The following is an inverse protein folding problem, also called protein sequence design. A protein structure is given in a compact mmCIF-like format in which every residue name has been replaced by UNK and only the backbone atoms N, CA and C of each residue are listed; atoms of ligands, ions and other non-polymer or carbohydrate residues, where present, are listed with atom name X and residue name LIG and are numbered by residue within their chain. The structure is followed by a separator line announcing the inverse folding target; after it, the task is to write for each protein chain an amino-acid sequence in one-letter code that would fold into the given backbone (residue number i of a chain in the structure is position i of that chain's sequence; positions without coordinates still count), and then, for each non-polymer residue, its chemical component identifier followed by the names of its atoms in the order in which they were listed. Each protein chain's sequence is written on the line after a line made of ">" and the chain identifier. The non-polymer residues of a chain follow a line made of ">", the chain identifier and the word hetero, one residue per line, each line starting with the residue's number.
data_IF_811611990168
#
_entry.id   IF_811611990168
#
_cell.length_a   1.000
_cell.length_b   1.000
_cell.length_c   1.000
_cell.angle_alpha   90.00
_cell.angle_beta   90.00
_cell.angle_gamma   90.00
#
_symmetry.space_group_name_H-M   'P 1'
#
loop_
_entity.id
_entity.type
_entity.pdbx_description
1 polymer ?
#
# COMPACT_ATOMS: atom_id res chain seq x y z
N UNK A 1 28.77 21.81 1.61
CA UNK A 1 27.55 21.34 -0.04
C UNK A 1 25.91 21.11 0.90
N UNK A 2 25.05 21.68 0.13
CA UNK A 2 24.14 21.41 0.72
C UNK A 2 22.53 20.35 -0.22
N UNK A 3 22.29 19.22 1.07
CA UNK A 3 21.88 18.51 0.38
C UNK A 3 19.90 18.31 0.40
N UNK A 4 19.81 18.26 -0.90
CA UNK A 4 18.70 18.06 -1.39
C UNK A 4 17.50 16.80 -1.58
N UNK A 5 16.64 16.62 -0.79
CA UNK A 5 16.46 15.47 -0.73
C UNK A 5 15.23 15.13 -1.68
N UNK A 6 14.42 16.27 -2.17
CA UNK A 6 13.07 15.92 -2.86
C UNK A 6 12.99 16.65 -3.75
N UNK A 7 12.00 17.00 -4.62
CA UNK A 7 11.55 17.74 -5.42
C UNK A 7 10.87 18.82 -4.94
N UNK A 8 10.28 20.21 -5.12
CA UNK A 8 10.26 20.83 -4.77
C UNK A 8 10.18 21.72 -3.57
N UNK A 9 11.64 21.32 -3.01
CA UNK A 9 12.48 22.25 -2.66
C UNK A 9 13.36 23.33 -3.28
N UNK A 10 13.63 24.48 -2.53
CA UNK A 10 14.22 25.75 -3.71
C UNK A 10 15.75 25.08 -3.62
N UNK A 11 16.39 25.34 -4.89
CA UNK A 11 17.62 24.79 -5.00
C UNK A 11 18.54 26.58 -4.78
N UNK A 12 19.71 26.67 -4.17
CA UNK A 12 20.47 27.56 -3.88
C UNK A 12 21.48 28.06 -5.71
N UNK A 13 21.10 29.68 -5.90
CA UNK A 13 21.80 29.76 -7.62
C UNK A 13 23.06 29.60 -7.36
N UNK A 14 23.72 29.92 -5.90
CA UNK A 14 24.65 30.31 -6.05
C UNK A 14 25.95 29.24 -5.52
N UNK A 15 25.26 28.25 -4.78
CA UNK A 15 26.27 27.10 -4.48
C UNK A 15 26.58 25.69 -4.75
N UNK A 16 27.53 25.02 -4.52
CA UNK A 16 26.93 23.63 -5.58
C UNK A 16 26.07 22.79 -4.27
N UNK A 17 25.38 21.90 -4.90
CA UNK A 17 23.91 20.94 -4.49
C UNK A 17 24.39 19.69 -4.73
N UNK A 18 23.77 18.73 -3.79
CA UNK A 18 23.83 17.32 -4.17
C UNK A 18 22.23 17.02 -4.05
N UNK A 19 21.94 16.44 -4.91
CA UNK A 19 20.66 15.48 -4.83
C UNK A 19 20.50 14.56 -4.60
N UNK A 20 19.81 13.93 -3.38
CA UNK A 20 19.48 12.49 -3.37
C UNK A 20 19.49 11.67 -4.17
N UNK A 21 18.49 11.66 -5.19
CA UNK A 21 18.39 11.16 -6.36
C UNK A 21 17.59 11.90 -7.59
N UNK A 22 17.62 11.31 -8.43
CA UNK A 22 16.72 12.08 -9.81
C UNK A 22 15.41 11.92 -9.50
N UNK A 23 14.49 12.04 -8.53
CA UNK A 23 13.59 12.00 -8.12
C UNK A 23 13.68 14.00 -7.95
N UNK A 24 14.81 14.27 -7.13
CA UNK A 24 15.08 15.53 -6.92
C UNK A 24 14.43 16.60 -8.66
N UNK A 25 13.72 17.28 -8.17
CA UNK A 25 13.53 18.09 -9.77
C UNK A 25 14.33 19.33 -10.06
N UNK A 26 14.16 20.12 -11.55
CA UNK A 26 15.26 21.60 -11.38
C UNK A 26 16.81 21.00 -11.38
N UNK A 27 17.07 19.96 -11.29
CA UNK A 27 18.59 20.08 -11.19
C UNK A 27 19.68 20.79 -12.80
N UNK A 28 19.11 20.97 -13.73
CA UNK A 28 19.25 21.76 -14.38
C UNK A 28 19.83 23.09 -14.02
N UNK A 29 19.02 23.89 -12.66
CA UNK A 29 19.14 24.92 -12.86
C UNK A 29 20.57 24.94 -11.53
N UNK A 30 20.54 24.15 -11.23
CA UNK A 30 21.97 24.11 -9.79
C UNK A 30 23.06 24.37 -10.67
N UNK A 31 23.77 25.09 -9.57
CA UNK A 31 25.34 25.70 -9.85
C UNK A 31 25.83 24.47 -10.47
N UNK A 32 27.64 25.05 -10.95
CA UNK A 32 28.55 24.34 -11.35
C UNK A 32 28.92 23.78 -9.70
N UNK A 33 29.29 22.33 -10.06
CA UNK A 33 30.19 21.32 -9.25
C UNK A 33 29.17 20.57 -8.23
N UNK A 34 27.33 20.94 -8.95
CA UNK A 34 26.58 20.18 -8.20
C UNK A 34 26.33 18.74 -8.92
N UNK A 35 26.12 18.08 -8.37
CA UNK A 35 25.85 16.71 -8.55
C UNK A 35 24.51 15.81 -7.94
N UNK A 36 24.35 14.77 -8.18
CA UNK A 36 23.26 13.50 -7.91
C UNK A 36 24.21 12.50 -7.28
N UNK A 37 23.52 12.14 -6.29
CA UNK A 37 23.67 11.18 -5.54
C UNK A 37 22.86 9.78 -5.81
N UNK A 38 23.60 9.01 -6.45
CA UNK A 38 23.11 7.69 -6.79
C UNK A 38 23.21 6.39 -5.74
N UNK A 39 22.25 6.75 -5.06
CA UNK A 39 21.79 6.22 -4.01
C UNK A 39 20.66 4.43 -4.05
N UNK A 40 20.60 4.53 -5.51
CA UNK A 40 19.67 3.39 -6.07
C UNK A 40 20.79 2.45 -5.86
N UNK A 41 19.90 1.20 -5.08
CA UNK A 41 20.78 -0.08 -5.18
C UNK A 41 20.32 -0.91 -6.47
N UNK A 42 21.14 -1.80 -6.88
CA UNK A 42 21.31 -2.70 -7.78
C UNK A 42 20.16 -3.46 -7.39
N UNK A 43 19.66 -4.23 -8.36
CA UNK A 43 19.35 -5.57 -8.21
C UNK A 43 19.41 -6.79 -6.96
N UNK A 44 20.77 -6.80 -6.70
CA UNK A 44 21.36 -7.68 -5.15
C UNK A 44 20.93 -6.56 -4.03
N UNK A 45 21.86 -5.34 -3.91
CA UNK A 45 21.28 -4.72 -3.04
C UNK A 45 19.74 -4.03 -2.51
N UNK A 46 18.92 -4.00 -3.69
CA UNK A 46 17.31 -4.03 -3.34
C UNK A 46 17.14 -5.25 -2.79
N UNK A 47 17.25 -6.48 -3.02
CA UNK A 47 16.60 -7.33 -2.47
C UNK A 47 17.57 -7.55 -1.15
N UNK A 48 18.67 -7.26 -0.57
CA UNK A 48 19.21 -6.82 0.52
C UNK A 48 18.42 -6.46 1.51
N UNK A 49 18.04 -4.82 0.65
CA UNK A 49 17.00 -3.76 1.92
C UNK A 49 15.90 -4.22 1.77
N UNK A 50 15.27 -5.35 1.07
CA UNK A 50 13.60 -5.87 1.47
C UNK A 50 14.10 -6.70 2.44
N UNK A 51 15.00 -7.98 2.48
CA UNK A 51 15.20 -8.66 3.56
C UNK A 51 15.52 -8.33 4.86
N UNK A 52 16.14 -7.06 5.07
CA UNK A 52 16.70 -6.28 6.07
C UNK A 52 15.06 -5.76 6.82
N UNK A 53 14.23 -4.67 5.92
CA UNK A 53 13.16 -4.45 6.30
C UNK A 53 11.98 -5.20 6.73
N UNK A 54 12.35 -6.11 6.37
CA UNK A 54 11.42 -7.24 6.36
C UNK A 54 11.86 -7.95 8.06
N UNK A 55 12.85 -7.84 8.13
CA UNK A 55 13.36 -8.58 9.81
C UNK A 55 12.94 -7.41 10.44
N UNK A 56 13.04 -6.16 10.58
CA UNK A 56 12.44 -4.94 10.86
C UNK A 56 11.03 -5.20 11.27
N UNK A 57 10.45 -5.21 9.85
CA UNK A 57 9.05 -5.33 10.21
C UNK A 57 8.14 -6.63 11.22
N UNK A 58 9.42 -7.59 11.17
CA UNK A 58 8.91 -8.76 11.82
C UNK A 58 9.10 -8.57 13.21
N UNK A 59 10.00 -7.91 13.42
CA UNK A 59 10.25 -7.18 15.22
C UNK A 59 9.43 -6.78 15.54
N UNK A 60 8.74 -5.46 14.77
CA UNK A 60 8.38 -4.38 15.39
C UNK A 60 7.02 -5.03 15.52
N UNK A 61 6.33 -6.17 14.54
CA UNK A 61 5.15 -6.69 14.82
C UNK A 61 4.27 -6.75 15.99
N UNK A 62 4.36 -7.57 16.90
CA UNK A 62 4.46 -8.42 18.17
C UNK A 62 4.22 -6.90 18.89
N UNK A 63 4.66 -5.91 19.25
CA UNK A 63 4.83 -4.80 19.96
C UNK A 63 3.63 -4.07 19.51
N UNK A 64 3.47 -3.29 17.53
CA UNK A 64 2.60 -2.87 17.41
C UNK A 64 0.73 -3.48 17.48
N UNK A 65 0.76 -5.26 17.69
CA UNK A 65 0.04 -5.57 17.89
C UNK A 65 -0.64 -5.33 19.32
N UNK A 66 0.27 -5.48 20.35
CA UNK A 66 0.10 -5.37 21.84
C UNK A 66 -0.46 -3.56 21.92
N UNK A 67 0.31 -2.61 21.51
CA UNK A 67 0.00 -1.51 21.34
C UNK A 67 -1.48 -1.25 21.02
N UNK A 68 -2.14 -1.81 20.16
CA UNK A 68 -3.06 -1.35 19.54
C UNK A 68 -4.30 -2.03 20.07
N UNK A 69 -3.85 -3.20 20.64
CA UNK A 69 -5.04 -3.96 22.03
C UNK A 69 -5.22 -2.87 22.99
N UNK A 70 -4.01 -2.60 23.53
CA UNK A 70 -3.97 -1.37 24.51
C UNK A 70 -4.75 -0.51 24.18
N UNK A 71 -4.90 0.46 23.22
CA UNK A 71 -5.17 1.80 22.82
C UNK A 71 -7.07 1.03 22.92
N UNK A 72 -7.25 0.13 22.56
CA UNK A 72 -8.34 -0.21 22.02
C UNK A 72 -9.32 -1.11 23.40
N UNK A 73 -8.87 -1.31 24.09
CA UNK A 73 -9.33 -1.96 25.50
C UNK A 73 -9.81 -3.88 25.07
N UNK A 74 -8.77 -3.57 23.83
CA UNK A 74 -9.73 -5.56 23.44
C UNK A 74 -8.15 -6.37 23.78
N UNK A 75 -8.62 -7.70 23.77
CA UNK A 75 -7.56 -8.75 23.53
C UNK A 75 -7.85 -9.42 22.08
N UNK A 76 -7.42 -8.63 21.24
CA UNK A 76 -7.91 -9.14 19.45
C UNK A 76 -6.21 -9.87 19.41
N UNK A 77 -6.58 -11.54 18.79
CA UNK A 77 -5.73 -12.37 18.49
C UNK A 77 -4.40 -11.62 17.12
N UNK A 78 -3.17 -12.21 17.77
CA UNK A 78 -2.50 -11.69 16.62
C UNK A 78 -2.70 -12.03 15.23
N UNK A 79 -3.30 -13.15 15.19
CA UNK A 79 -3.85 -13.65 13.49
C UNK A 79 -4.86 -12.82 12.80
N UNK A 80 -5.12 -11.77 13.75
CA UNK A 80 -6.51 -10.80 13.19
C UNK A 80 -5.53 -9.36 12.45
N UNK A 81 -4.49 -9.06 13.64
CA UNK A 81 -3.73 -7.52 13.08
C UNK A 81 -2.16 -8.35 11.79
N UNK A 82 -2.37 -10.01 12.09
CA UNK A 82 -1.73 -10.15 11.13
C UNK A 82 -2.27 -10.06 9.49
N UNK A 83 -3.21 -10.67 9.96
CA UNK A 83 -4.53 -10.21 8.44
C UNK A 83 -4.75 -8.90 7.81
N UNK A 84 -4.78 -8.15 8.74
CA UNK A 84 -5.17 -6.86 8.67
C UNK A 84 -4.15 -5.65 8.71
N UNK A 85 -3.05 -5.59 9.85
CA UNK A 85 -2.65 -4.26 9.50
C UNK A 85 -0.78 -4.68 9.07
N UNK A 86 -0.24 -6.04 8.95
CA UNK A 86 0.78 -6.32 8.93
C UNK A 86 1.25 -5.57 7.20
N UNK A 87 0.37 -6.02 6.20
CA UNK A 87 0.74 -5.36 5.21
C UNK A 87 1.14 -4.19 4.75
N UNK A 88 0.57 -3.49 5.52
CA UNK A 88 0.80 -1.82 5.75
C UNK A 88 2.51 -1.62 6.42
N UNK A 89 2.70 -2.51 7.70
CA UNK A 89 3.71 -1.92 8.42
C UNK A 89 5.16 -2.72 7.64
N UNK A 90 4.59 -3.90 6.43
CA UNK A 90 5.61 -4.15 5.84
C UNK A 90 5.56 -2.94 4.65
N UNK A 91 4.82 -2.86 4.11
CA UNK A 91 5.25 -1.81 2.87
C UNK A 91 6.09 -0.20 3.71
N UNK A 92 5.13 0.12 4.84
CA UNK A 92 5.53 1.41 5.18
C UNK A 92 7.44 1.35 5.80
N UNK A 93 7.56 -0.19 6.34
CA UNK A 93 8.99 -0.11 7.12
C UNK A 93 9.77 -0.55 5.67
N UNK A 94 9.58 -1.38 4.75
CA UNK A 94 10.58 -1.26 3.31
C UNK A 94 10.60 0.34 2.62
N UNK A 95 9.65 1.09 3.04
CA UNK A 95 9.95 2.22 2.20
C UNK A 95 10.19 3.34 2.96
N UNK A 96 10.36 3.07 4.21
CA UNK A 96 11.13 3.98 5.37
C UNK A 96 12.63 3.44 5.52
N UNK A 97 12.70 2.55 5.45
CA UNK A 97 14.27 1.51 5.13
C UNK A 97 14.95 2.25 4.39
N UNK A 98 14.61 1.74 3.08
CA UNK A 98 15.04 2.42 1.83
C UNK A 98 15.64 4.08 2.09
N UNK A 99 14.70 4.87 2.65
CA UNK A 99 14.86 6.30 3.09
C UNK A 99 16.08 6.77 4.06
N UNK A 100 16.00 5.59 4.80
CA UNK A 100 17.06 5.37 5.59
C UNK A 100 18.10 5.17 4.81
N UNK A 101 18.42 4.13 4.65
CA UNK A 101 19.68 3.73 4.00
C UNK A 101 20.20 4.69 2.95
N UNK A 102 19.33 5.26 1.98
CA UNK A 102 19.74 6.69 1.34
C UNK A 102 20.31 7.35 1.97
N UNK A 103 19.97 8.18 2.71
CA UNK A 103 20.26 9.06 3.81
C UNK A 103 21.62 8.97 4.29
N UNK A 104 21.53 7.57 4.95
CA UNK A 104 23.34 7.52 5.55
C UNK A 104 24.24 7.41 4.64
N UNK A 105 23.91 6.70 3.45
CA UNK A 105 24.65 6.44 2.48
C UNK A 105 24.73 7.73 2.02
N UNK A 106 24.72 8.77 1.01
CA UNK A 106 24.75 10.22 1.26
C UNK A 106 25.59 11.05 2.36
N UNK A 107 25.60 10.39 3.46
CA UNK A 107 26.16 11.43 4.50
C UNK A 107 27.65 10.88 4.40
N UNK A 108 27.50 9.56 4.72
CA UNK A 108 28.86 8.56 4.29
C UNK A 108 29.88 9.21 3.34
N UNK A 109 29.38 9.57 1.88
CA UNK A 109 29.86 9.61 0.86
C UNK A 109 30.34 11.16 0.77
N UNK A 110 29.72 12.04 1.68
CA UNK A 110 30.20 13.95 1.09
C UNK A 110 30.13 14.22 2.60
N UNK A 111 30.58 15.38 2.37
CA UNK A 111 30.86 16.32 3.65
C UNK A 111 29.49 17.48 3.22
N UNK A 112 28.11 17.44 4.60
CA UNK A 112 27.60 18.37 3.87
C UNK A 112 27.28 19.26 5.23
N UNK A 113 26.83 20.88 4.56
CA UNK A 113 26.65 21.57 5.80
C UNK A 113 25.12 21.78 6.04
N UNK A 114 24.25 21.45 5.35
CA UNK A 114 22.58 21.11 5.76
C UNK A 114 21.89 20.23 4.87
N UNK A 115 21.05 20.01 5.36
CA UNK A 115 19.51 19.58 4.38
C UNK A 115 18.96 20.94 4.02
N UNK A 116 18.21 21.00 3.30
CA UNK A 116 17.47 22.21 2.94
C UNK A 116 16.21 21.73 3.01
N UNK A 117 15.53 22.36 3.95
CA UNK A 117 14.06 22.61 4.68
C UNK A 117 13.07 22.96 3.73
N UNK A 118 12.03 22.42 4.25
CA UNK A 118 10.29 23.23 3.64
C UNK A 118 9.21 23.33 4.64
N UNK A 119 8.63 23.87 5.18
CA UNK A 119 7.47 23.64 6.05
C UNK A 119 6.01 22.41 5.06
N UNK A 120 6.37 21.29 5.63
CA UNK A 120 5.30 20.18 5.80
C UNK A 120 4.18 19.99 6.81
N UNK A 121 2.88 20.02 6.65
CA UNK A 121 2.08 19.56 7.26
C UNK A 121 1.71 18.44 8.12
N UNK A 122 2.30 17.27 9.22
CA UNK A 122 2.09 15.90 8.88
C UNK A 122 0.38 15.35 9.36
N UNK A 123 -0.17 16.21 9.86
CA UNK A 123 -1.56 15.96 9.81
C UNK A 123 -2.26 15.99 8.23
N UNK A 124 -1.97 16.29 7.61
CA UNK A 124 -2.21 16.44 6.01
C UNK A 124 -1.93 15.03 5.16
N UNK A 125 -0.83 14.20 5.93
CA UNK A 125 0.21 14.01 5.23
C UNK A 125 -0.14 12.05 5.84
N UNK A 126 -1.01 12.31 7.07
CA UNK A 126 -1.38 10.97 7.73
C UNK A 126 -3.04 10.25 7.00
N UNK A 127 -2.67 8.78 6.55
CA UNK A 127 -3.35 8.38 5.18
C UNK A 127 -4.70 7.62 6.24
N UNK A 128 -5.88 8.11 5.97
CA UNK A 128 -6.96 7.76 6.43
C UNK A 128 -6.86 6.15 6.27
N UNK A 129 -6.54 5.07 5.72
CA UNK A 129 -6.68 4.04 4.73
C UNK A 129 -5.02 3.49 4.20
N UNK A 130 -4.79 2.42 4.42
CA UNK A 130 -3.50 1.92 3.87
C UNK A 130 -3.64 1.93 2.08
N UNK A 131 -4.70 2.12 1.16
CA UNK A 131 -4.50 2.56 -0.40
C UNK A 131 -4.16 3.40 -0.28
N UNK A 132 -4.27 4.89 0.84
CA UNK A 132 -3.54 6.38 0.48
C UNK A 132 -2.12 6.28 0.74
N UNK A 133 -1.24 5.25 1.37
CA UNK A 133 -0.01 5.38 1.77
C UNK A 133 0.51 5.49 -0.16
N UNK A 134 0.21 4.54 -0.99
CA UNK A 134 0.08 4.16 -2.24
C UNK A 134 0.75 5.43 -2.76
N UNK A 135 -0.15 6.12 -2.95
CA UNK A 135 -0.09 7.70 -2.98
C UNK A 135 1.08 9.03 -2.39
N UNK A 136 1.29 8.24 -1.05
CA UNK A 136 2.38 9.36 -0.27
C UNK A 136 3.40 9.02 -0.53
N UNK A 137 3.62 7.71 -0.56
CA UNK A 137 5.34 7.15 -0.81
C UNK A 137 6.01 7.51 -2.29
N UNK A 138 4.77 8.02 -3.05
CA UNK A 138 5.23 8.90 -4.42
C UNK A 138 5.00 10.26 -4.49
N UNK A 139 4.61 10.55 -3.67
CA UNK A 139 4.65 12.45 -3.31
C UNK A 139 6.01 13.18 -2.39
N UNK A 140 5.79 14.09 -3.18
CA UNK A 140 7.76 14.90 -2.46
C UNK A 140 7.10 15.02 -1.14
N UNK A 141 6.00 15.66 -0.71
CA UNK A 141 5.72 16.02 0.50
C UNK A 141 5.73 14.68 1.63
N UNK A 142 5.44 14.33 1.66
CA UNK A 142 5.54 12.57 2.38
C UNK A 142 6.72 12.53 2.46
N UNK A 143 7.15 12.10 1.15
CA UNK A 143 8.67 11.64 0.86
C UNK A 143 9.94 12.81 2.26
N UNK A 144 9.52 14.39 1.35
CA UNK A 144 10.45 15.10 2.64
C UNK A 144 9.88 15.47 4.30
N UNK A 145 8.90 14.73 4.42
CA UNK A 145 8.51 14.92 6.06
C UNK A 145 9.41 13.43 6.47
N UNK A 146 9.43 12.70 5.75
CA UNK A 146 10.32 11.10 6.26
C UNK A 146 11.94 11.70 6.31
N UNK A 147 12.07 12.19 5.04
CA UNK A 147 13.85 12.13 5.02
C UNK A 147 14.15 13.62 6.54
N UNK A 148 12.99 14.23 6.64
CA UNK A 148 13.81 15.40 7.61
C UNK A 148 13.35 14.98 8.96
N UNK A 149 12.82 13.64 9.22
CA UNK A 149 12.43 12.89 10.32
C UNK A 149 13.51 12.03 10.71
N UNK A 150 14.59 11.53 9.57
CA UNK A 150 15.56 10.70 9.55
C UNK A 150 16.25 11.68 9.97
N UNK A 151 16.63 12.62 9.60
CA UNK A 151 18.10 13.68 9.57
C UNK A 151 17.91 14.16 11.15
N UNK A 152 16.67 14.58 11.56
CA UNK A 152 16.62 15.09 12.59
C UNK A 152 16.59 14.10 14.02
N UNK A 153 16.42 12.42 13.79
CA UNK A 153 16.89 11.46 14.69
C UNK A 153 18.25 10.90 14.38
N UNK A 154 18.99 11.47 13.26
CA UNK A 154 20.48 11.28 13.52
C UNK A 154 21.52 13.05 13.75
N UNK A 155 20.42 13.97 14.04
CA UNK A 155 20.79 14.91 14.43
C UNK A 155 21.56 15.66 13.43
N UNK A 156 21.50 15.44 12.36
CA UNK A 156 22.08 16.06 10.98
C UNK A 156 21.72 17.86 10.95
N UNK A 157 22.71 18.52 10.99
CA UNK A 157 22.12 19.74 10.39
C UNK A 157 21.35 20.35 9.55
N UNK A 158 19.83 20.96 9.78
CA UNK A 158 19.11 21.23 8.74
C UNK A 158 18.88 22.67 8.85
N UNK A 159 18.22 23.37 7.65
CA UNK A 159 18.25 24.62 7.78
C UNK A 159 16.19 24.76 8.07
N UNK A 160 16.39 26.34 8.52
CA UNK A 160 14.96 26.78 8.97
C UNK A 160 14.19 26.07 8.16
N UNK A 161 13.18 25.96 8.22
CA UNK A 161 11.96 25.81 7.05
C UNK A 161 11.79 26.88 6.37
N UNK A 162 12.14 27.32 5.06
CA UNK A 162 11.82 28.78 4.28
C UNK A 162 10.19 28.63 4.30
N UNK A 163 9.84 30.33 4.04
CA UNK A 163 8.77 30.51 3.77
C UNK A 163 8.40 30.09 2.42
N UNK A 164 7.55 28.93 2.38
CA UNK A 164 7.26 27.87 1.42
C UNK A 164 6.14 26.96 2.08
N UNK A 165 4.88 25.97 1.86
CA UNK A 165 4.57 25.38 2.22
C UNK A 165 4.49 24.02 1.17
N UNK A 166 5.16 23.08 0.82
CA UNK A 166 4.31 21.98 0.03
C UNK A 166 3.19 22.55 -0.44
N UNK A 167 2.54 22.86 -1.59
CA UNK A 167 1.63 23.28 -2.03
C UNK A 167 0.68 21.81 -2.30
N UNK A 168 -0.55 21.56 -1.39
CA UNK A 168 -1.38 20.24 -1.90
C UNK A 168 -1.28 20.45 -3.24
N UNK A 169 -1.07 19.15 -3.77
CA UNK A 169 -1.79 18.98 -5.54
C UNK A 169 -2.32 17.62 -5.36
N UNK A 170 -3.22 17.58 -4.46
CA UNK A 170 -4.28 16.94 -3.94
C UNK A 170 -5.67 17.51 -5.32
N UNK A 171 -5.40 17.87 -6.73
CA UNK A 171 -5.94 18.05 -7.21
C UNK A 171 -6.47 17.05 -8.29
N UNK A 172 -7.95 16.52 -8.06
CA UNK A 172 -8.67 14.89 -9.15
C UNK A 172 -8.41 13.94 -9.03
N UNK A 173 -9.77 13.51 -8.04
CA UNK A 173 -10.70 12.48 -8.86
C UNK A 173 -12.04 13.19 -8.39
N UNK A 174 -12.48 14.10 -8.59
CA UNK A 174 -14.20 14.42 -8.17
C UNK A 174 -14.89 12.99 -8.54
N UNK A 175 -15.24 12.57 -7.59
CA UNK A 175 -16.11 11.32 -8.02
C UNK A 175 -16.89 12.01 -9.24
N UNK A 176 -17.26 10.83 -10.34
CA UNK A 176 -18.33 11.24 -11.42
C UNK A 176 -19.64 11.67 -10.56
N UNK A 177 -20.58 12.20 -11.24
CA UNK A 177 -21.78 13.08 -10.96
C UNK A 177 -22.72 11.32 -10.42
N UNK A 178 -23.39 11.67 -8.91
CA UNK A 178 -23.94 11.02 -7.86
C UNK A 178 -25.60 11.30 -8.83
N UNK A 179 -25.99 10.48 -9.16
CA UNK A 179 -27.61 10.24 -9.79
C UNK A 179 -28.31 9.71 -8.87
N UNK A 180 -29.10 11.18 -8.30
CA UNK A 180 -29.92 10.15 -6.86
C UNK A 180 -31.11 9.41 -7.23
N UNK A 181 -31.82 9.42 -8.41
CA UNK A 181 -32.47 8.31 -8.65
C UNK A 181 -31.82 6.88 -8.91
N UNK A 182 -31.07 6.63 -9.39
CA UNK A 182 -30.17 5.31 -9.17
C UNK A 182 -29.97 4.59 -7.98
N UNK A 183 -29.93 5.97 -6.92
CA UNK A 183 -29.37 5.10 -5.98
C UNK A 183 -30.31 4.59 -5.08
N UNK A 184 -31.48 5.14 -4.89
CA UNK A 184 -32.32 4.81 -3.69
C UNK A 184 -32.87 2.69 -4.50
N UNK A 185 -33.60 2.66 -5.50
CA UNK A 185 -32.97 1.51 -5.79
C UNK A 185 -32.03 0.11 -6.16
N UNK A 186 -30.85 1.03 -6.32
CA UNK A 186 -29.71 0.35 -5.85
C UNK A 186 -29.36 -0.06 -4.32
N UNK A 187 -30.39 0.77 -3.55
CA UNK A 187 -29.72 0.57 -2.00
C UNK A 187 -30.72 -0.35 -1.40
N UNK A 188 -32.08 -0.12 -1.89
CA UNK A 188 -33.13 -1.48 -1.88
C UNK A 188 -32.83 -2.42 -2.25
N UNK A 189 -32.05 -2.75 -3.31
CA UNK A 189 -31.96 -4.08 -3.60
C UNK A 189 -30.63 -4.76 -2.80
N UNK A 190 -29.91 -3.79 -2.30
CA UNK A 190 -28.86 -3.95 -1.77
C UNK A 190 -28.84 -4.50 -0.30
N UNK A 191 -29.82 -3.94 0.24
CA UNK A 191 -30.20 -3.72 1.32
C UNK A 191 -31.50 -5.30 1.66
N UNK A 192 -32.39 -5.45 0.70
CA UNK A 192 -33.04 -6.58 0.27
C UNK A 192 -32.35 -8.27 0.52
N UNK A 193 -31.00 -7.74 -0.80
CA UNK A 193 -29.92 -9.00 -0.95
C UNK A 193 -29.18 -9.54 -0.01
N UNK A 194 -28.59 -8.08 1.02
CA UNK A 194 -28.32 -8.12 2.29
C UNK A 194 -28.42 -9.17 3.07
N UNK A 195 -30.08 -8.84 3.49
CA UNK A 195 -30.83 -8.85 4.45
C UNK A 195 -31.10 -10.54 4.24
N UNK A 196 -31.19 -11.14 2.88
CA UNK A 196 -31.45 -12.92 2.56
C UNK A 196 -29.74 -13.10 2.67
N UNK A 197 -28.96 -12.15 2.74
CA UNK A 197 -27.59 -12.87 2.84
C UNK A 197 -26.87 -13.27 3.98
N UNK A 198 -27.64 -12.42 5.09
CA UNK A 198 -27.28 -13.01 6.84
C UNK A 198 -27.33 -14.02 7.12
N UNK A 199 -28.03 -15.33 6.62
CA UNK A 199 -27.65 -16.36 6.10
C UNK A 199 -26.91 -17.19 5.10
N UNK A 200 -26.10 -16.58 4.22
CA UNK A 200 -25.41 -17.06 3.52
C UNK A 200 -24.37 -17.75 4.11
N UNK A 201 -24.66 -19.17 3.54
CA UNK A 201 -23.08 -20.13 4.03
C UNK A 201 -21.84 -19.20 3.42
N UNK A 202 -22.18 -19.23 1.86
CA UNK A 202 -21.12 -18.67 1.10
C UNK A 202 -20.74 -17.50 0.67
N UNK A 203 -20.27 -16.55 0.68
CA UNK A 203 -19.65 -15.10 0.23
C UNK A 203 -18.93 -14.85 -0.46
N UNK A 204 -19.27 -14.45 -1.68
CA UNK A 204 -18.55 -14.69 -3.64
C UNK A 204 -18.97 -12.91 -3.52
N UNK A 205 -17.48 -12.43 -3.63
CA UNK A 205 -17.59 -11.01 -3.60
C UNK A 205 -16.17 -10.91 -4.62
N UNK A 206 -16.28 -9.56 -6.14
CA UNK A 206 -15.27 -9.64 -6.53
C UNK A 206 -14.48 -10.16 -6.46
N UNK A 207 -14.82 -11.51 -7.64
CA UNK A 207 -13.84 -12.65 -7.54
C UNK A 207 -13.37 -12.81 -8.79
N UNK A 208 -13.36 -11.73 -9.99
CA UNK A 208 -13.08 -11.63 -11.02
C UNK A 208 -13.44 -12.47 -11.96
N UNK A 209 -14.37 -13.35 -12.09
CA UNK A 209 -15.30 -14.02 -12.55
C UNK A 209 -15.79 -13.79 -13.49
N UNK A 210 -16.39 -13.52 -14.20
CA UNK A 210 -17.30 -12.86 -15.76
C UNK A 210 -18.72 -12.89 -14.77
N UNK A 211 -19.48 -12.25 -14.37
CA UNK A 211 -20.91 -12.05 -13.42
C UNK A 211 -21.92 -13.16 -13.94
N UNK A 212 -21.74 -13.72 -15.00
CA UNK A 212 -22.87 -14.99 -15.17
C UNK A 212 -21.94 -15.79 -15.09
N UNK A 213 -21.04 -16.58 -14.79
CA UNK A 213 -20.07 -17.19 -14.09
C UNK A 213 -20.22 -17.03 -12.32
N UNK A 214 -20.16 -16.16 -12.14
CA UNK A 214 -20.12 -16.12 -10.57
C UNK A 214 -21.67 -16.07 -10.22
N UNK A 215 -22.56 -15.55 -10.74
CA UNK A 215 -23.98 -15.95 -10.40
C UNK A 215 -24.20 -17.30 -10.48
N UNK A 216 -23.63 -18.30 -11.48
CA UNK A 216 -23.93 -19.57 -11.64
C UNK A 216 -23.22 -19.92 -10.98
N UNK A 217 -22.17 -19.67 -10.32
CA UNK A 217 -21.61 -20.55 -8.67
C UNK A 217 -22.18 -20.17 -7.80
N UNK A 218 -22.69 -18.68 -7.27
CA UNK A 218 -23.94 -18.25 -6.66
C UNK A 218 -24.97 -19.53 -6.48
N UNK A 219 -25.81 -19.92 -7.42
CA UNK A 219 -26.72 -20.67 -7.48
C UNK A 219 -26.38 -21.80 -7.28
N UNK A 220 -25.58 -22.58 -7.80
CA UNK A 220 -24.76 -23.93 -7.41
C UNK A 220 -24.54 -24.28 -5.58
N UNK A 221 -23.96 -23.08 -5.03
CA UNK A 221 -24.02 -22.70 -3.88
C UNK A 221 -24.63 -22.52 -3.05
N UNK A 222 -25.96 -21.86 -3.37
CA UNK A 222 -27.26 -21.95 -2.90
C UNK A 222 -27.27 -20.45 -1.97
N UNK A 223 -26.54 -19.65 -2.49
CA UNK A 223 -25.77 -18.29 -2.08
C UNK A 223 -26.53 -17.32 -2.74
N UNK A 224 -26.55 -16.07 -2.26
CA UNK A 224 -27.21 -14.72 -3.36
C UNK A 224 -25.34 -14.11 -3.57
N UNK A 225 -25.60 -13.04 -4.61
CA UNK A 225 -23.93 -12.07 -4.86
C UNK A 225 -24.30 -11.17 -3.56
N UNK A 226 -23.21 -11.12 -2.69
CA UNK A 226 -23.03 -10.19 -2.06
C UNK A 226 -22.25 -9.10 -2.55
N UNK A 227 -22.74 -8.17 -1.66
CA UNK A 227 -22.07 -6.49 -2.07
C UNK A 227 -21.38 -5.85 -0.76
N UNK A 228 -20.40 -5.77 -0.72
CA UNK A 228 -19.66 -4.98 0.31
C UNK A 228 -20.34 -3.41 0.11
N UNK A 229 -20.53 -2.57 1.34
CA UNK A 229 -20.50 -1.42 1.42
C UNK A 229 -19.82 -0.93 2.20
N UNK A 230 -18.54 0.09 2.54
CA UNK A 230 -17.97 1.05 3.53
C UNK A 230 -18.65 1.52 4.41
N UNK A 231 -18.48 1.44 5.45
CA UNK A 231 -18.57 2.72 6.34
C UNK A 231 -18.06 3.83 6.41
N UNK A 232 -18.70 4.89 6.00
CA UNK A 232 -18.30 6.45 5.87
C UNK A 232 -17.13 6.82 7.08
N UNK A 233 -15.93 6.92 6.91
CA UNK A 233 -15.23 7.45 7.62
C UNK A 233 -15.22 8.85 8.05
N UNK A 234 -15.21 9.24 9.67
CA UNK A 234 -15.54 10.63 9.39
C UNK A 234 -14.20 11.67 8.84
N UNK A 235 -14.90 13.13 8.75
CA UNK A 235 -13.64 13.89 8.66
C UNK A 235 -13.31 14.46 9.84
N UNK A 236 -12.35 13.87 10.41
CA UNK A 236 -11.79 14.14 11.83
C UNK A 236 -10.66 14.22 11.78
N UNK A 237 -10.03 15.35 12.63
CA UNK A 237 -8.53 15.36 12.62
C UNK A 237 -7.75 14.43 13.08
N UNK A 238 -6.53 14.32 12.55
CA UNK A 238 -5.40 13.47 13.43
C UNK A 238 -5.45 13.73 15.07
N UNK A 239 -5.63 12.91 16.02
CA UNK A 239 -5.72 13.06 17.54
C UNK A 239 -4.23 12.32 17.74
N UNK A 240 -3.75 13.48 17.98
CA UNK A 240 -1.94 13.21 18.18
C UNK A 240 -1.48 12.64 19.66
N UNK A 241 -2.41 13.24 20.93
CA UNK A 241 -2.97 12.34 21.76
C UNK A 241 -3.10 10.76 22.10
N UNK A 242 -4.16 9.92 21.02
CA UNK A 242 -4.41 8.81 21.10
C UNK A 242 -3.34 8.45 20.31
N UNK A 243 -2.62 9.15 19.49
CA UNK A 243 -1.71 8.80 18.55
C UNK A 243 -0.65 8.21 19.50
N UNK A 244 -0.24 9.51 20.27
CA UNK A 244 0.84 8.90 21.62
C UNK A 244 0.91 7.91 22.87
N UNK A 245 -0.91 7.50 22.80
CA UNK A 245 -0.91 6.46 23.34
C UNK A 245 -0.78 4.80 23.03
N UNK A 246 0.02 4.96 21.70
CA UNK A 246 0.69 3.31 20.95
C UNK A 246 1.89 4.13 20.73
N UNK A 247 2.60 3.06 22.01
CA UNK A 247 3.83 2.96 22.30
C UNK A 247 4.68 1.78 22.63
N UNK A 248 5.58 1.75 20.94
CA UNK A 248 5.98 1.02 20.74
C UNK A 248 7.18 1.04 21.52
N UNK A 249 8.01 -0.20 22.32
CA UNK A 249 9.68 -0.30 22.42
C UNK A 249 10.34 0.34 22.19
N UNK A 250 11.30 0.89 22.25
CA UNK A 250 12.32 1.35 21.99
C UNK A 250 13.73 1.39 22.72
N UNK A 251 14.72 1.12 22.14
CA UNK A 251 15.86 1.55 22.55
C UNK A 251 17.05 2.96 22.38
N UNK A 252 17.64 3.38 22.84
CA UNK A 252 18.59 4.31 22.69
C UNK A 252 19.54 3.55 21.33
N UNK A 253 19.47 3.23 20.53
CA UNK A 253 20.09 2.66 19.17
C UNK A 253 19.97 4.17 18.69
N UNK A 254 20.21 4.31 17.54
CA UNK A 254 20.35 5.40 16.48
C UNK A 254 20.54 4.50 14.92
N UNK A 255 19.60 3.18 15.16
CA UNK A 255 19.40 2.54 13.58
C UNK A 255 18.33 3.12 13.47
N UNK A 256 17.67 2.33 12.36
CA UNK A 256 17.25 2.45 11.55
C UNK A 256 15.70 1.77 12.34
N UNK A 257 15.44 0.44 12.47
CA UNK A 257 14.78 -0.06 13.58
C UNK A 257 14.04 0.58 14.23
N UNK A 258 15.00 1.47 15.07
CA UNK A 258 14.50 2.26 16.42
C UNK A 258 13.83 3.41 16.09
N UNK A 259 14.63 3.90 14.85
CA UNK A 259 13.80 5.24 14.08
C UNK A 259 12.43 4.95 13.58
N UNK A 260 12.00 3.56 12.93
CA UNK A 260 10.37 3.25 12.01
C UNK A 260 9.58 3.11 13.82
N UNK A 261 10.17 2.46 14.82
CA UNK A 261 9.69 2.30 15.62
C UNK A 261 9.05 3.52 16.50
N UNK A 262 9.73 4.88 16.10
CA UNK A 262 9.41 6.13 16.87
C UNK A 262 8.60 7.50 16.14
N UNK A 263 8.34 6.33 14.46
CA UNK A 263 7.48 7.24 14.11
C UNK A 263 5.92 6.56 13.48
N UNK A 264 6.24 5.09 13.64
CA UNK A 264 5.50 4.50 12.80
C UNK A 264 3.59 4.70 13.61
N UNK A 265 3.44 5.53 15.34
CA UNK A 265 2.39 5.67 15.42
C UNK A 265 1.69 6.69 15.00
N UNK A 266 2.44 7.71 14.79
CA UNK A 266 1.95 9.08 13.44
C UNK A 266 2.14 8.55 11.99
N UNK A 267 2.40 7.31 11.33
CA UNK A 267 1.93 7.45 10.71
C UNK A 267 0.99 5.93 9.70
N UNK A 268 0.60 5.25 10.76
CA UNK A 268 -0.33 4.59 10.83
C UNK A 268 -1.56 5.14 10.51
N UNK A 269 -2.57 3.93 9.26
CA UNK A 269 -3.75 4.66 8.72
C UNK A 269 -4.83 5.03 10.31
N UNK A 270 -5.52 5.91 10.14
CA UNK A 270 -6.71 6.27 10.74
C UNK A 270 -7.47 5.65 11.16
N UNK A 271 -7.70 4.52 9.82
CA UNK A 271 -8.75 3.32 10.45
C UNK A 271 -8.02 2.30 11.51
N UNK A 272 -7.21 2.13 11.79
CA UNK A 272 -6.72 1.01 13.21
C UNK A 272 -7.01 2.10 14.83
N UNK A 273 -6.63 3.71 14.25
CA UNK A 273 -6.63 4.31 15.60
C UNK A 273 -7.96 5.54 15.80
N UNK A 274 -8.37 6.33 15.32
CA UNK A 274 -9.42 6.89 15.30
C UNK A 274 -10.52 6.50 14.69
N UNK A 275 -10.62 5.77 13.98
CA UNK A 275 -11.78 5.25 13.50
C UNK A 275 -12.19 3.65 13.31
N UNK A 276 -11.03 2.71 14.37
CA UNK A 276 -11.17 1.52 15.06
C UNK A 276 -12.48 1.27 15.21
N UNK A 277 -12.98 2.07 16.09
CA UNK A 277 -14.25 1.47 17.23
C UNK A 277 -15.56 1.47 16.13
N UNK A 278 -15.82 2.53 15.49
CA UNK A 278 -16.61 2.89 14.36
C UNK A 278 -16.58 1.29 13.42
N UNK A 279 -15.39 1.56 12.74
CA UNK A 279 -15.38 0.13 11.97
C UNK A 279 -16.05 -0.94 12.31
N UNK A 280 -15.14 -1.27 13.50
CA UNK A 280 -15.04 -2.69 14.11
C UNK A 280 -16.81 -3.42 14.88
N UNK A 281 -17.51 -2.15 15.31
CA UNK A 281 -18.88 -2.40 15.45
C UNK A 281 -19.60 -2.75 14.52
N UNK A 282 -19.21 -1.85 13.18
CA UNK A 282 -20.19 -2.13 11.97
C UNK A 282 -20.31 -3.79 11.48
N UNK A 283 -19.07 -4.22 12.23
CA UNK A 283 -19.26 -5.77 11.41
C UNK A 283 -20.64 -6.74 12.36
N UNK A 284 -20.89 -6.12 13.17
CA UNK A 284 -22.43 -6.97 14.11
C UNK A 284 -23.79 -6.32 13.38
N UNK A 285 -23.45 -5.58 12.61
CA UNK A 285 -24.82 -5.38 11.79
C UNK A 285 -25.63 -5.97 10.79
N UNK A 286 -26.97 -6.17 11.57
CA UNK A 286 -28.06 -6.95 11.04
C UNK A 286 -27.73 -7.10 9.32
N UNK A 287 -27.45 -6.48 8.56
CA UNK A 287 -27.11 -6.59 7.21
C UNK A 287 -26.27 -7.55 6.44
N UNK A 288 -24.77 -7.95 7.33
CA UNK A 288 -23.92 -8.56 7.04
C UNK A 288 -24.11 -9.90 7.10
N UNK A 289 -23.24 -10.93 6.75
CA UNK A 289 -23.52 -12.46 7.37
C UNK A 289 -23.14 -12.99 8.18
N UNK A 290 -24.19 -13.68 9.39
CA UNK A 290 -23.78 -13.36 10.94
C UNK A 290 -22.54 -14.93 10.32
N UNK A 291 -22.23 -15.86 10.20
CA UNK A 291 -21.52 -17.39 10.08
C UNK A 291 -21.37 -17.63 8.61
N UNK A 292 -20.68 -16.95 7.47
CA UNK A 292 -20.32 -17.86 6.52
C UNK A 292 -19.52 -18.66 6.72
N UNK A 293 -19.23 -19.69 5.99
CA UNK A 293 -18.60 -20.99 6.19
C UNK A 293 -17.41 -20.79 5.51
N UNK A 294 -17.64 -19.65 4.19
CA UNK A 294 -16.18 -19.37 3.30
C UNK A 294 -16.06 -18.15 2.72
N UNK A 295 -15.48 -17.52 2.74
CA UNK A 295 -15.31 -16.27 1.92
C UNK A 295 -14.54 -16.19 1.09
N UNK A 296 -14.88 -15.61 -0.29
CA UNK A 296 -14.18 -15.92 -1.71
C UNK A 296 -14.08 -14.45 -2.20
N UNK A 297 -12.80 -13.79 -2.84
CA UNK A 297 -12.42 -12.71 -2.99
C UNK A 297 -11.07 -13.02 -4.25
N UNK A 298 -10.90 -11.77 -5.29
CA UNK A 298 -9.88 -11.63 -5.77
C UNK A 298 -9.78 -10.72 -5.40
N UNK A 299 -10.02 -9.30 -5.21
CA UNK A 299 -9.47 -7.66 -4.83
C UNK A 299 -10.10 -7.36 -4.02
N UNK A 300 -11.61 -7.28 -3.24
CA UNK A 300 -12.20 -6.78 -2.67
C UNK A 300 -11.16 -6.47 -0.95
N UNK A 301 -10.53 -7.42 -0.93
CA UNK A 301 -9.16 -7.28 0.18
C UNK A 301 -8.24 -6.62 0.28
N UNK A 302 -7.87 -6.53 -0.84
CA UNK A 302 -7.04 -5.23 -0.92
C UNK A 302 -7.78 -3.72 -1.20
N UNK A 303 -8.95 -4.06 -1.54
CA UNK A 303 -9.44 -2.55 -2.42
C UNK A 303 -10.41 -1.95 -1.16
N UNK A 304 -10.78 -2.63 -0.33
CA UNK A 304 -11.73 -2.31 0.99
C UNK A 304 -10.80 -3.03 2.15
N UNK A 305 -10.22 -1.59 3.03
CA UNK A 305 -9.90 -2.46 4.33
C UNK A 305 -10.46 -2.67 5.32
N UNK A 306 -11.91 -2.04 5.36
CA UNK A 306 -12.60 -2.15 6.14
C UNK A 306 -13.66 -3.87 6.14
N UNK A 307 -13.52 -4.14 4.50
CA UNK A 307 -13.51 -5.63 3.77
C UNK A 307 -12.85 -6.35 4.63
N UNK A 308 -11.40 -6.13 4.73
CA UNK A 308 -10.20 -6.67 5.27
C UNK A 308 -10.44 -7.17 6.49
N UNK A 309 -11.15 -5.70 7.59
CA UNK A 309 -10.75 -6.55 8.69
C UNK A 309 -12.17 -6.92 9.57
N UNK A 310 -13.34 -6.96 8.48
CA UNK A 310 -14.95 -7.87 8.66
C UNK A 310 -14.01 -9.37 8.45
N UNK A 311 -13.66 -9.68 7.21
CA UNK A 311 -13.28 -10.96 6.32
C UNK A 311 -12.31 -11.85 7.83
N UNK A 312 -11.36 -10.58 7.96
CA UNK A 312 -10.23 -11.12 9.18
C UNK A 312 -11.45 -11.72 10.51
N UNK A 313 -11.68 -10.93 10.64
CA UNK A 313 -12.88 -10.87 12.49
C UNK A 313 -13.57 -12.41 11.83
N UNK A 314 -14.10 -12.71 10.61
CA UNK A 314 -15.10 -13.87 10.52
C UNK A 314 -14.23 -15.25 10.49
N UNK A 315 -12.57 -14.83 10.19
CA UNK A 315 -12.07 -15.93 10.09
C UNK A 315 -11.19 -16.83 11.00
N UNK A 316 -11.13 -15.57 11.93
CA UNK A 316 -10.71 -15.71 13.58
C UNK A 316 -11.93 -17.06 14.29
N UNK A 317 -13.01 -16.71 13.59
CA UNK A 317 -14.33 -17.70 13.86
C UNK A 317 -14.80 -18.85 13.26
N UNK A 318 -13.71 -19.07 12.52
CA UNK A 318 -13.30 -20.15 11.29
C UNK A 318 -14.10 -19.94 9.94
N UNK A 319 -14.04 -19.21 9.87
CA UNK A 319 -14.61 -19.11 8.79
C UNK A 319 -13.19 -18.99 7.60
N UNK A 320 -14.03 -19.93 6.45
CA UNK A 320 -12.26 -19.79 5.62
C UNK A 320 -12.26 -18.87 4.27
N UNK A 321 -11.40 -18.70 4.09
CA UNK A 321 -11.08 -17.54 3.12
C UNK A 321 -10.43 -18.32 1.74
N UNK A 322 -10.85 -18.30 0.92
CA UNK A 322 -10.53 -18.57 -0.72
C UNK A 322 -10.38 -17.27 -1.37
N UNK A 323 -8.90 -17.29 -1.53
CA UNK A 323 -8.56 -15.60 -2.25
C UNK A 323 -7.79 -16.42 -3.57
N UNK A 324 -8.51 -15.48 -4.80
CA UNK A 324 -7.96 -15.65 -6.45
C UNK A 324 -6.87 -14.53 -6.32
N UNK A 325 -5.82 -15.17 -7.19
CA UNK A 325 -5.07 -14.39 -8.11
C UNK A 325 -5.67 -13.26 -8.91
N UNK A 326 -4.97 -11.83 -8.76
CA UNK A 326 -5.76 -10.79 -9.03
C UNK A 326 -4.66 -9.82 -9.71
N UNK A 327 -3.48 -10.12 -9.63
CA UNK A 327 -2.05 -9.30 -10.38
C UNK A 327 -1.96 -10.47 -11.81
N UNK A 328 -0.94 -10.12 -12.29
CA UNK A 328 -0.48 -10.55 -13.35
C UNK A 328 1.30 -11.07 -12.96
N UNK A 329 1.77 -10.13 -11.65
CA UNK A 329 2.84 -10.50 -11.23
C UNK A 329 3.43 -11.82 -10.64
N UNK A 330 2.38 -12.30 -9.74
CA UNK A 330 2.05 -13.24 -8.99
C UNK A 330 3.33 -14.60 -9.75
N UNK A 331 4.04 -14.75 -9.02
CA UNK A 331 5.01 -16.41 -9.59
C UNK A 331 5.36 -15.92 -10.63
N UNK A 332 5.81 -15.01 -11.59
CA UNK A 332 6.62 -14.53 -12.41
C UNK A 332 7.88 -13.74 -12.23
N UNK A 333 7.90 -13.42 -10.63
CA UNK A 333 9.40 -12.92 -10.15
C UNK A 333 10.40 -13.85 -9.40
N UNK A 334 11.37 -13.61 -9.59
CA UNK A 334 12.51 -14.14 -8.57
C UNK A 334 12.15 -14.18 -7.20
N UNK A 335 11.58 -12.83 -6.76
CA UNK A 335 10.98 -11.91 -5.36
C UNK A 335 9.21 -12.48 -5.40
N UNK A 336 8.95 -12.43 -4.53
CA UNK A 336 7.05 -12.47 -4.53
C UNK A 336 7.02 -11.23 -4.07
N UNK A 337 6.00 -10.52 -4.45
CA UNK A 337 5.88 -9.08 -3.98
C UNK A 337 5.00 -9.44 -2.40
N UNK A 338 5.65 -8.34 -1.83
CA UNK A 338 4.55 -8.25 0.03
C UNK A 338 3.23 -8.59 -0.10
N UNK A 339 2.57 -8.01 -1.07
CA UNK A 339 1.65 -8.32 -1.35
C UNK A 339 1.12 -9.88 -1.80
N UNK A 340 1.36 -10.18 -2.78
CA UNK A 340 1.30 -11.55 -2.92
C UNK A 340 1.59 -12.35 -1.51
N UNK A 341 2.55 -11.99 -1.01
CA UNK A 341 2.99 -13.03 0.10
C UNK A 341 2.36 -12.74 1.12
N UNK A 342 1.54 -11.59 1.25
CA UNK A 342 0.61 -11.31 2.17
C UNK A 342 -0.72 -11.97 1.65
N UNK A 343 -1.15 -12.05 0.70
CA UNK A 343 -2.60 -12.95 0.28
C UNK A 343 -2.58 -14.48 0.42
N UNK A 344 -1.10 -15.00 0.22
CA UNK A 344 -0.75 -16.27 0.62
C UNK A 344 -0.84 -16.80 2.15
N UNK A 345 -0.43 -16.05 2.65
CA UNK A 345 -0.34 -15.86 4.26
C UNK A 345 -1.99 -15.95 4.81
N UNK A 346 -2.95 -15.06 4.56
CA UNK A 346 -3.99 -15.36 4.79
C UNK A 346 -4.93 -16.40 4.35
N UNK A 347 -4.83 -16.62 3.14
CA UNK A 347 -5.76 -17.71 2.57
C UNK A 347 -5.72 -19.27 2.95
N UNK A 348 -6.69 -19.44 3.30
CA UNK A 348 -6.75 -21.13 3.42
C UNK A 348 -6.43 -21.35 1.92
N UNK A 349 -7.27 -21.15 1.04
CA UNK A 349 -7.02 -21.58 -0.71
C UNK A 349 -6.55 -20.41 -1.64
N UNK A 350 -5.50 -20.51 -1.45
CA UNK A 350 -5.20 -19.19 -2.84
C UNK A 350 -5.08 -20.14 -4.07
N UNK A 351 -5.96 -19.62 -5.31
CA UNK A 351 -6.23 -19.66 -6.30
C UNK A 351 -5.64 -18.87 -7.40
N UNK A 352 -4.14 -19.61 -7.99
CA UNK A 352 -3.32 -19.28 -8.56
C UNK A 352 -4.02 -19.62 -9.81
N UNK A 353 -3.30 -18.75 -11.24
CA UNK A 353 -3.30 -18.85 -12.59
C UNK A 353 -2.53 -19.75 -13.27
N UNK A 354 -2.16 -21.39 -12.53
CA UNK A 354 -2.34 -22.87 -13.52
C UNK A 354 -1.32 -23.21 -12.38
N UNK A 355 -0.65 -22.40 -11.40
CA UNK A 355 0.81 -22.50 -10.75
C UNK A 355 0.66 -23.62 -9.47
N UNK A 356 1.10 -24.38 -9.13
CA UNK A 356 1.24 -25.10 -7.83
C UNK A 356 2.23 -24.59 -6.86
N UNK A 357 1.95 -24.63 -5.95
CA UNK A 357 3.56 -23.90 -4.81
C UNK A 357 4.16 -25.51 -4.35
N UNK A 358 5.33 -25.85 -4.05
CA UNK A 358 5.91 -26.71 -3.65
C UNK A 358 6.13 -26.69 -1.85
N UNK A 359 6.26 -25.62 -1.27
CA UNK A 359 6.22 -25.24 -0.40
C UNK A 359 4.96 -24.97 0.12
N UNK A 360 3.93 -23.79 0.00
CA UNK A 360 2.54 -23.57 0.40
C UNK A 360 1.59 -24.67 0.04
N UNK A 361 1.11 -25.20 0.29
CA UNK A 361 -0.59 -26.29 0.35
C UNK A 361 -1.17 -25.46 -0.18
N UNK A 362 -1.87 -24.61 0.59
CA UNK A 362 -3.01 -23.79 0.19
C UNK A 362 -3.05 -22.89 -0.92
N UNK A 363 -1.54 -22.59 -1.83
CA UNK A 363 -1.73 -22.19 -2.96
C UNK A 363 -2.40 -23.69 -4.04
N UNK A 364 -3.50 -23.82 -4.69
CA UNK A 364 -4.60 -24.59 -5.84
C UNK A 364 -3.90 -23.81 -6.92
N UNK A 365 -3.74 -24.61 -7.79
CA UNK A 365 -3.64 -24.41 -9.28
C UNK A 365 -4.97 -23.96 -10.14
N UNK A 366 -5.03 -22.89 -10.80
CA UNK A 366 -6.73 -22.75 -11.38
C UNK A 366 -6.56 -22.23 -12.85
N UNK A 367 -7.46 -21.68 -13.67
CA UNK A 367 -7.32 -21.33 -14.59
C UNK A 367 -7.59 -19.83 -14.39
N UNK A 368 -6.95 -18.45 -15.15
CA UNK A 368 -7.17 -17.39 -14.88
C UNK A 368 -8.86 -16.77 -15.06
N UNK A 369 -9.22 -16.80 -13.70
CA UNK A 369 -10.22 -16.38 -13.63
C UNK A 369 -11.44 -15.43 -14.13
N UNK A 370 -10.62 -14.51 -14.91
CA UNK A 370 -10.54 -13.52 -15.52
C UNK A 370 -10.92 -14.12 -17.01
N UNK A 371 -11.02 -15.54 -17.18
CA UNK A 371 -10.89 -15.93 -18.36
C UNK A 371 -12.29 -17.06 -18.73
N UNK A 372 -12.60 -16.88 -17.36
CA UNK A 372 -13.71 -17.59 -17.04
C UNK A 372 -14.52 -18.06 -17.96
N UNK A 373 -14.51 -18.91 -18.69
CA UNK A 373 -16.22 -19.31 -19.71
C UNK A 373 -15.75 -18.18 -21.35
N UNK A 374 -14.85 -17.66 -21.29
CA UNK A 374 -14.52 -16.82 -22.22
C UNK A 374 -13.24 -18.00 -22.73
N UNK A 375 -14.11 -19.11 -24.05
CA UNK A 375 -13.59 -19.75 -25.21
C UNK A 375 -12.50 -18.62 -25.59
N UNK A 376 -11.58 -19.41 -26.63
CA UNK A 376 -10.63 -18.40 -27.33
C UNK A 376 -11.15 -17.51 -28.58
N UNK A 377 -12.13 -16.81 -28.18
CA UNK A 377 -13.15 -16.29 -29.09
C UNK A 377 -12.12 -14.25 -28.96
N UNK A 378 -10.84 -14.26 -29.46
CA UNK A 378 -10.20 -12.79 -29.68
C UNK A 378 -10.57 -12.65 -31.09
N UNK A 379 -11.51 -12.30 -31.81
CA UNK A 379 -11.72 -11.17 -32.79
C UNK A 379 -10.98 -10.38 -32.65
N UNK A 380 -9.56 -10.29 -33.09
CA UNK A 380 -8.38 -9.09 -33.45
C UNK A 380 -9.24 -8.14 -34.58
N UNK A 381 -9.45 -7.55 -34.60
CA UNK A 381 -9.48 -6.48 -36.43
C UNK A 381 -8.13 -7.18 -37.18
N UNK A 382 -8.57 -6.97 -38.47
CA UNK A 382 -7.67 -7.49 -39.07
C UNK A 382 -6.46 -6.52 -39.32
N UNK A 383 -6.81 -5.30 -39.36
CA UNK A 383 -6.34 -4.30 -39.35
C UNK A 383 -4.94 -4.18 -38.07
N UNK A 384 -5.58 -5.07 -37.11
CA UNK A 384 -4.20 -4.89 -35.70
C UNK A 384 -3.65 -5.92 -35.85
N UNK A 385 -3.57 -6.90 -36.92
CA UNK A 385 -2.90 -7.98 -36.77
C UNK A 385 -1.37 -7.82 -36.85
N UNK A 386 -0.72 -7.06 -37.78
CA UNK A 386 0.33 -6.73 -38.37
C UNK A 386 1.16 -5.51 -36.89
N UNK A 387 0.35 -5.15 -36.20
CA UNK A 387 0.57 -3.86 -35.38
C UNK A 387 0.89 -4.79 -33.65
N UNK A 388 2.26 -4.57 -33.17
CA UNK A 388 2.43 -4.73 -31.91
C UNK A 388 1.62 -3.65 -30.84
N UNK A 389 0.86 -3.75 -30.14
CA UNK A 389 0.17 -3.24 -29.04
C UNK A 389 1.42 -2.77 -27.87
N UNK A 390 2.49 -2.08 -27.73
CA UNK A 390 3.30 -1.91 -26.42
C UNK A 390 2.78 -1.40 -25.59
N UNK A 391 2.42 -2.19 -24.32
CA UNK A 391 1.95 -1.29 -23.32
C UNK A 391 2.80 -1.50 -22.42
N UNK A 392 3.05 0.10 -21.71
CA UNK A 392 4.32 0.46 -20.56
C UNK A 392 3.59 1.17 -19.44
N UNK A 393 3.25 0.40 -18.15
CA UNK A 393 3.18 1.29 -17.10
C UNK A 393 4.19 2.04 -16.64
N UNK A 394 3.59 2.70 -15.53
CA UNK A 394 3.65 4.01 -14.99
C UNK A 394 5.06 3.60 -13.93
N UNK A 395 6.40 4.28 -14.05
CA UNK A 395 7.09 3.59 -13.01
C UNK A 395 7.18 3.98 -11.36
N UNK A 396 7.46 4.16 -10.61
CA UNK A 396 7.00 4.78 -9.08
C UNK A 396 8.52 6.51 -9.57
N UNK A 397 7.87 7.44 -8.71
CA UNK A 397 8.83 8.94 -8.55
C UNK A 397 10.18 8.43 -7.79
N UNK A 398 9.72 7.34 -6.49
CA UNK A 398 10.73 6.69 -5.88
C UNK A 398 10.66 5.70 -5.18
N UNK A 399 11.74 5.33 -4.95
CA UNK A 399 11.95 3.72 -4.73
C UNK A 399 10.58 3.80 -3.52
N UNK A 400 10.20 1.77 -4.31
CA UNK A 400 8.91 1.24 -3.96
C UNK A 400 9.03 0.15 -3.61
N UNK A 401 8.52 -0.95 -2.91
CA UNK A 401 8.66 -2.41 -2.77
C UNK A 401 8.65 -3.28 -4.17
N UNK A 402 7.05 -2.76 -4.68
CA UNK A 402 6.83 -2.96 -6.00
C UNK A 402 6.97 -3.09 -7.39
N UNK A 403 7.80 -1.95 -7.44
CA UNK A 403 7.83 -0.90 -9.06
C UNK A 403 9.56 -0.63 -8.78
N UNK A 404 10.09 -0.89 -10.36
CA UNK A 404 11.15 -0.21 -10.57
C UNK A 404 11.14 1.47 -10.07
N UNK A 405 12.42 2.29 -9.92
CA UNK A 405 12.09 3.44 -9.80
C UNK A 405 12.07 4.33 -11.28
N UNK A 406 11.85 5.84 -11.76
CA UNK A 406 11.94 6.51 -12.48
C UNK A 406 13.78 6.59 -12.81
N UNK A 407 14.26 6.75 -13.43
CA UNK A 407 15.18 7.65 -13.91
C UNK A 407 14.42 8.15 -15.04
N UNK A 408 14.44 9.53 -15.68
CA UNK A 408 13.03 9.84 -16.68
C UNK A 408 12.68 8.99 -17.71
N UNK A 409 10.98 9.46 -18.02
CA UNK A 409 10.91 8.67 -18.53
C UNK A 409 11.08 8.13 -20.02
N UNK A 410 11.74 9.12 -20.47
CA UNK A 410 12.98 8.94 -21.75
C UNK A 410 13.93 7.98 -21.49
N UNK A 411 14.46 8.15 -20.57
CA UNK A 411 15.59 6.80 -20.16
C UNK A 411 14.50 5.12 -19.92
N UNK A 412 13.26 5.12 -19.84
CA UNK A 412 12.65 4.19 -19.33
C UNK A 412 12.59 2.96 -20.72
N UNK A 413 12.00 4.59 -22.35
CA UNK A 413 11.83 4.37 -22.70
C UNK A 413 12.69 3.88 -23.72
N UNK A 414 13.98 4.57 -23.71
CA UNK A 414 15.06 4.33 -24.37
C UNK A 414 15.77 2.66 -24.37
N UNK A 415 15.55 2.32 -23.03
CA UNK A 415 15.65 1.04 -22.26
C UNK A 415 15.28 -0.08 -23.19
N UNK A 416 13.60 0.20 -23.16
CA UNK A 416 12.70 -0.76 -24.35
C UNK A 416 13.00 -0.56 -25.41
N UNK A 417 13.78 0.79 -25.74
CA UNK A 417 14.08 0.73 -27.31
C UNK A 417 15.33 0.64 -27.76
N UNK A 418 16.19 0.38 -26.84
CA UNK A 418 18.00 0.32 -26.91
C UNK A 418 18.39 -1.32 -27.14
N UNK A 419 17.29 -2.08 -27.54
CA UNK A 419 17.50 -3.15 -27.97
C UNK A 419 17.27 -3.35 -29.91
N UNK A 420 17.61 -2.39 -30.24
CA UNK A 420 17.77 -2.30 -31.67
C UNK A 420 19.18 -2.27 -32.67
#
# INVERSE_FOLDING_TARGET
>A
MKLITTGGVPIPDSEPVVFLGPWCENQKKASDGSWQFDGYATPDKRADLEQQSREISESIFPDLASALNELHGRDTPNEFWSRTIKLWLEIFTDVVYQRWDCITEAISTASFTSAAQVTTRRSQLTPKTRLEIQRLINSHEWNHLIFGEILDFLQFPQEEPGVGEFVSHSNHLKSKHFNPKRGLIKRLASWLNNALARRAKYIITQTYLPRKVEIRLAIRLRTLPFKWEDVALDDVEVDNELRGRVQIKTSESRDAEQFIRKIISQHIPMLYIEHFQKVSESFTKKTLPSHPTTIFTSNLHMASEQFLMWMSHKALGGTRLVIGQHGGVHGMTKFDSQEFRHEMQIANSYLSWGWPSSTNSSVVPSFALINANNGDRRNAPSSLRSTLLFVVDSTYRYPSPNRGINGPLVQYLNNCFAVT
#
